data_IF_606929671972
#
_entry.id   IF_606929671972
#
_cell.length_a   1.000
_cell.length_b   1.000
_cell.length_c   1.000
_cell.angle_alpha   90.00
_cell.angle_beta   90.00
_cell.angle_gamma   90.00
#
_symmetry.space_group_name_H-M   'P 1'
#
loop_
_entity.id
_entity.type
_entity.pdbx_description
1 polymer ?
#
# COMPACT_ATOMS: atom_id res chain seq x y z
N UNK A 1 -2.40 -16.89 -4.42
CA UNK A 1 -1.58 -16.22 -4.45
C UNK A 1 -1.43 -14.78 -4.53
N UNK A 2 -1.16 -13.74 -4.12
CA UNK A 2 -1.28 -12.32 -4.34
C UNK A 2 -0.04 -11.78 -5.09
N UNK A 3 -0.60 -11.34 -6.55
CA UNK A 3 0.13 -10.51 -7.31
C UNK A 3 0.71 -8.82 -6.94
N UNK A 4 1.50 -8.73 -8.05
CA UNK A 4 1.78 -7.35 -7.93
C UNK A 4 1.07 -6.26 -7.87
N UNK A 5 0.93 -5.20 -7.70
CA UNK A 5 -0.35 -4.22 -7.96
C UNK A 5 0.05 -3.64 -8.96
N UNK A 6 -1.07 -3.81 -9.80
CA UNK A 6 -0.56 -3.66 -11.34
C UNK A 6 -1.42 -1.81 -11.80
N UNK A 7 -1.50 -0.95 -10.36
CA UNK A 7 -1.49 0.55 -10.73
C UNK A 7 -0.65 1.08 -9.22
N UNK A 8 -0.72 2.49 -10.07
CA UNK A 8 0.52 3.01 -8.81
C UNK A 8 -0.56 3.58 -7.76
N UNK A 9 0.14 3.78 -6.48
CA UNK A 9 -0.10 4.24 -5.56
C UNK A 9 -1.29 5.04 -5.16
N UNK A 10 -0.98 6.12 -6.26
CA UNK A 10 -2.05 7.39 -5.93
C UNK A 10 -3.69 6.85 -6.79
N UNK A 11 -3.84 5.64 -7.51
CA UNK A 11 -4.79 5.26 -8.13
C UNK A 11 -5.69 4.75 -7.03
N UNK A 12 -6.93 5.71 -7.36
CA UNK A 12 -8.11 5.66 -6.33
C UNK A 12 -8.42 4.24 -6.12
N UNK A 13 -8.52 3.67 -6.87
CA UNK A 13 -9.27 1.83 -6.75
C UNK A 13 -8.26 1.05 -6.37
N UNK A 14 -6.89 0.99 -6.15
CA UNK A 14 -6.01 0.40 -5.69
C UNK A 14 -6.47 -0.17 -4.35
N UNK A 15 -7.30 0.14 -3.33
CA UNK A 15 -7.56 -0.07 -2.44
C UNK A 15 -8.69 -1.96 -2.72
N UNK A 16 -9.15 -1.32 -3.57
CA UNK A 16 -10.11 -2.41 -3.68
C UNK A 16 -9.57 -3.09 -4.76
N UNK A 17 -8.89 -3.11 -5.60
CA UNK A 17 -7.87 -4.44 -5.84
C UNK A 17 -7.22 -4.71 -5.14
N UNK A 18 -6.54 -4.51 -4.00
CA UNK A 18 -5.92 -4.69 -2.95
C UNK A 18 -6.79 -6.09 -2.45
N UNK A 19 -8.04 -5.56 -2.08
CA UNK A 19 -9.01 -6.67 -1.66
C UNK A 19 -9.31 -7.29 -2.16
N UNK A 20 -9.61 -7.54 -3.64
CA UNK A 20 -9.76 -8.83 -4.42
C UNK A 20 -8.53 -9.87 -4.54
N UNK A 21 -7.18 -9.13 -4.63
CA UNK A 21 -6.30 -9.51 -4.62
C UNK A 21 -5.97 -10.72 -3.53
N UNK A 22 -6.32 -10.12 -1.64
CA UNK A 22 -6.34 -10.93 -0.65
C UNK A 22 -7.34 -11.62 -0.26
N UNK A 23 -8.60 -11.34 -1.13
CA UNK A 23 -10.10 -12.37 -1.13
C UNK A 23 -9.52 -13.77 -1.24
N UNK A 24 -9.18 -13.98 -1.83
CA UNK A 24 -8.70 -15.90 -2.02
C UNK A 24 -8.05 -16.10 -1.32
N UNK A 25 -7.30 -15.54 -0.88
CA UNK A 25 -6.06 -16.42 0.37
C UNK A 25 -7.04 -16.25 1.94
N UNK A 26 -8.19 -15.48 2.17
CA UNK A 26 -8.46 -15.20 3.36
C UNK A 26 -9.70 -16.71 3.15
N UNK A 27 -10.22 -16.33 1.59
CA UNK A 27 -11.10 -18.46 1.75
C UNK A 27 -10.40 -18.64 1.77
N UNK A 28 -8.88 -19.26 1.46
CA UNK A 28 -7.93 -20.73 1.59
C UNK A 28 -8.17 -20.55 3.33
N UNK A 29 -7.83 -19.52 3.74
CA UNK A 29 -7.64 -19.65 5.38
C UNK A 29 -9.12 -20.54 6.69
N UNK A 30 -9.94 -19.64 5.79
CA UNK A 30 -11.42 -20.00 6.26
C UNK A 30 -12.07 -21.66 6.04
N UNK A 31 -11.22 -22.10 4.54
CA UNK A 31 -11.72 -23.11 4.09
C UNK A 31 -10.96 -24.47 5.25
N UNK A 32 -9.20 -23.95 4.95
CA UNK A 32 -8.51 -25.27 6.24
C UNK A 32 -9.03 -24.53 7.73
N UNK A 33 -9.24 -23.50 8.14
CA UNK A 33 -10.34 -23.92 9.62
C UNK A 33 -11.03 -24.42 9.69
N UNK A 34 -12.28 -24.49 8.35
CA UNK A 34 -13.55 -25.05 8.89
C UNK A 34 -12.89 -26.77 8.47
N UNK A 35 -11.99 -26.88 7.56
CA UNK A 35 -12.02 -28.63 7.66
C UNK A 35 -11.42 -29.16 8.52
N UNK A 36 -10.84 -28.51 9.95
CA UNK A 36 -10.06 -28.68 10.68
C UNK A 36 -11.22 -28.57 12.07
N UNK A 37 -12.31 -28.28 11.64
CA UNK A 37 -13.78 -28.00 12.73
C UNK A 37 -13.69 -26.88 13.48
N UNK A 38 -12.68 -25.30 13.37
CA UNK A 38 -13.55 -24.78 13.29
C UNK A 38 -14.48 -23.88 13.03
N UNK A 39 -15.55 -23.35 13.81
CA UNK A 39 -16.73 -22.83 12.89
C UNK A 39 -16.33 -21.28 12.03
N UNK A 40 -16.97 -21.09 10.77
CA UNK A 40 -16.49 -20.17 10.36
C UNK A 40 -16.86 -18.80 10.82
N UNK A 41 -17.73 -18.65 11.90
CA UNK A 41 -17.80 -16.88 12.59
C UNK A 41 -16.83 -17.07 13.53
N UNK A 42 -16.64 -18.33 14.12
CA UNK A 42 -15.40 -18.00 15.06
C UNK A 42 -14.01 -17.80 14.31
N UNK A 43 -13.73 -18.44 12.96
CA UNK A 43 -12.60 -18.21 12.36
C UNK A 43 -12.38 -16.66 11.96
N UNK A 44 -13.49 -16.45 11.67
CA UNK A 44 -13.71 -14.72 10.97
C UNK A 44 -13.41 -14.25 12.32
N UNK A 45 -14.41 -13.94 13.81
CA UNK A 45 -13.50 -13.23 14.41
C UNK A 45 -12.19 -13.37 14.73
N UNK A 46 -11.95 -14.64 15.07
CA UNK A 46 -10.38 -14.52 15.40
C UNK A 46 -9.36 -13.95 13.86
N UNK A 47 -9.59 -14.27 12.96
CA UNK A 47 -8.54 -13.32 12.10
C UNK A 47 -9.37 -11.79 11.77
N UNK A 48 -10.11 -11.18 12.24
CA UNK A 48 -10.10 -9.87 12.67
C UNK A 48 -9.27 -9.70 13.78
N UNK A 49 -9.21 -10.42 14.64
CA UNK A 49 -8.37 -9.89 15.98
C UNK A 49 -7.17 -10.08 15.78
N UNK A 50 -6.44 -10.68 15.00
CA UNK A 50 -5.04 -11.17 14.57
C UNK A 50 -5.04 -9.81 13.53
N UNK A 51 -5.51 -9.55 12.90
CA UNK A 51 -5.27 -8.43 12.14
C UNK A 51 -5.10 -6.95 12.33
N UNK A 52 -5.91 -6.84 13.60
CA UNK A 52 -5.67 -5.65 14.29
C UNK A 52 -4.88 -5.27 15.11
N UNK A 53 -4.31 -6.65 15.26
CA UNK A 53 -2.85 -6.98 16.30
C UNK A 53 -1.32 -6.85 15.36
N UNK A 54 -1.64 -7.48 13.99
CA UNK A 54 -0.44 -6.82 12.98
C UNK A 54 -0.43 -5.49 12.40
N UNK A 55 -1.61 -4.64 12.53
CA UNK A 55 -1.82 -3.04 12.16
C UNK A 55 -1.21 -2.64 12.83
N UNK A 56 -1.45 -3.02 14.35
CA UNK A 56 -0.42 -1.58 15.43
C UNK A 56 0.89 -2.05 15.28
N UNK A 57 1.05 -3.79 15.54
CA UNK A 57 2.76 -3.83 14.86
C UNK A 57 3.39 -3.10 13.82
N UNK A 58 2.82 -3.25 12.32
CA UNK A 58 2.87 -2.15 11.15
C UNK A 58 3.23 -0.58 11.26
N UNK A 59 1.91 0.22 12.25
CA UNK A 59 2.15 1.08 12.71
C UNK A 59 2.95 1.91 13.25
N UNK A 60 3.96 0.72 14.13
CA UNK A 60 5.12 1.62 14.71
C UNK A 60 6.38 1.44 13.72
N UNK A 61 5.89 1.05 12.44
CA UNK A 61 7.23 1.02 11.66
C UNK A 61 6.91 1.53 10.26
N UNK A 62 7.05 3.00 10.37
CA UNK A 62 6.70 3.91 8.74
C UNK A 62 7.53 2.86 7.75
N UNK A 63 6.85 2.21 7.31
CA UNK A 63 7.78 2.55 5.67
C UNK A 63 8.25 3.06 4.55
N UNK A 64 9.47 3.07 4.71
CA UNK A 64 10.41 4.21 3.91
C UNK A 64 9.96 4.45 2.75
N UNK A 65 8.68 4.11 2.03
CA UNK A 65 8.47 4.35 0.81
C UNK A 65 6.84 5.70 0.23
N UNK A 66 6.67 6.31 1.09
CA UNK A 66 6.04 7.81 1.60
C UNK A 66 6.53 8.67 0.91
N UNK A 67 7.86 8.95 0.41
CA UNK A 67 8.70 9.98 0.67
C UNK A 67 9.33 9.76 -0.58
N UNK A 68 8.12 9.66 -1.63
CA UNK A 68 8.77 9.65 -3.47
C UNK A 68 7.73 10.20 -4.81
N UNK A 69 6.73 10.72 -3.75
CA UNK A 69 6.06 12.28 -4.90
C UNK A 69 6.12 13.18 -3.75
N UNK A 70 7.14 14.50 -3.70
CA UNK A 70 6.79 15.54 -4.71
C UNK A 70 8.10 16.49 -4.56
N UNK A 71 9.08 16.00 -5.93
CA UNK A 71 10.06 17.09 -6.01
C UNK A 71 9.75 17.34 -7.42
N UNK A 72 9.16 18.40 -7.54
CA UNK A 72 8.92 18.83 -8.86
C UNK A 72 8.32 20.22 -9.26
N UNK A 73 9.49 21.04 -7.97
CA UNK A 73 9.80 22.49 -7.53
C UNK A 73 11.14 22.44 -8.25
N UNK A 74 11.98 22.35 -9.20
CA UNK A 74 13.21 22.09 -10.02
C UNK A 74 13.50 23.23 -11.42
N UNK A 75 12.15 23.52 -11.50
CA UNK A 75 12.06 24.13 -13.35
C UNK A 75 12.06 25.37 -13.44
N UNK A 76 12.58 26.42 -12.24
CA UNK A 76 12.81 27.92 -12.90
C UNK A 76 14.10 27.97 -13.41
N UNK A 77 13.25 28.73 -14.49
CA UNK A 77 14.84 28.63 -15.77
C UNK A 77 15.78 29.59 -14.96
N UNK A 78 17.29 29.16 -15.21
CA UNK A 78 18.44 29.84 -15.45
C UNK A 78 18.55 30.15 -16.87
N UNK A 79 18.53 31.06 -17.34
CA UNK A 79 19.22 31.50 -18.71
C UNK A 79 19.94 32.51 -18.35
N UNK A 80 21.28 32.18 -17.71
CA UNK A 80 22.31 33.39 -18.05
C UNK A 80 22.94 33.93 -19.47
N UNK A 81 22.50 34.89 -19.66
CA UNK A 81 23.41 35.80 -20.76
C UNK A 81 24.18 37.25 -20.23
N UNK A 82 25.16 36.70 -19.55
CA UNK A 82 26.39 38.12 -19.63
C UNK A 82 26.78 38.76 -21.21
N UNK A 83 26.94 39.64 -21.48
CA UNK A 83 27.64 40.95 -20.22
C UNK A 83 27.83 41.75 -21.43
N UNK A 84 28.40 43.20 -21.09
CA UNK A 84 29.15 44.10 -21.60
C UNK A 84 28.32 44.97 -22.91
N UNK A 85 28.54 45.94 -22.81
CA UNK A 85 30.01 47.01 -22.59
C UNK A 85 29.55 48.44 -22.55
N UNK A 86 30.15 49.51 -22.37
CA UNK A 86 30.36 50.65 -22.11
C UNK A 86 29.69 51.85 -23.05
N UNK A 87 29.73 52.68 -22.81
CA UNK A 87 29.65 54.06 -23.30
C UNK A 87 29.28 55.24 -22.28
#
# INVERSE_FOLDING_TARGET
MIDTPKVPVSHDDRHLLCQEEVDGSLQDILDRATSHGWGTFETISAMEEVLKNLRIMYADHPHPNAAQEESNEGRALIHGRGGEEKS
#
